data_IF_048374334984
#
_entry.id   IF_048374334984
#
_cell.length_a   1.000
_cell.length_b   1.000
_cell.length_c   1.000
_cell.angle_alpha   90.00
_cell.angle_beta   90.00
_cell.angle_gamma   90.00
#
_symmetry.space_group_name_H-M   'P 1'
#
loop_
_entity.id
_entity.type
_entity.pdbx_description
1 polymer ?
#
# COMPACT_ATOMS: atom_id res chain seq x y z
N UNK A 1 3.95 -18.78 -7.98
CA UNK A 1 5.17 -18.21 -8.23
C UNK A 1 4.68 -17.15 -8.76
N UNK A 2 5.67 -16.14 -8.61
CA UNK A 2 5.69 -14.61 -9.43
C UNK A 2 6.20 -14.60 -10.86
N UNK A 3 6.42 -14.25 -12.03
CA UNK A 3 6.98 -14.46 -13.30
C UNK A 3 7.85 -12.83 -12.88
N UNK A 4 8.90 -12.87 -13.49
CA UNK A 4 9.73 -11.99 -13.89
C UNK A 4 10.10 -11.50 -15.14
N UNK A 5 10.21 -10.22 -15.26
CA UNK A 5 10.74 -9.37 -16.43
C UNK A 5 12.23 -9.07 -16.13
N UNK A 6 12.97 -9.72 -17.31
CA UNK A 6 14.55 -9.14 -17.42
C UNK A 6 14.54 -8.95 -19.17
N UNK A 7 15.41 -7.91 -18.80
CA UNK A 7 16.17 -7.38 -20.09
C UNK A 7 16.66 -8.44 -20.90
N UNK A 8 17.50 -7.88 -21.55
CA UNK A 8 18.57 -8.72 -22.85
C UNK A 8 19.89 -9.27 -22.02
N UNK A 9 19.91 -7.84 -21.55
CA UNK A 9 21.31 -8.44 -20.45
C UNK A 9 20.76 -9.14 -19.06
N UNK A 10 19.83 -9.78 -18.97
CA UNK A 10 19.50 -10.72 -17.78
C UNK A 10 19.59 -9.91 -16.68
N UNK A 11 19.21 -8.37 -16.74
CA UNK A 11 18.40 -7.42 -15.47
C UNK A 11 17.41 -7.65 -15.08
N UNK A 12 16.77 -7.81 -13.82
CA UNK A 12 15.34 -7.64 -13.68
C UNK A 12 14.80 -6.44 -13.54
N UNK A 13 13.59 -6.14 -14.56
CA UNK A 13 12.96 -5.26 -15.00
C UNK A 13 11.92 -4.79 -13.90
N UNK A 14 11.76 -6.38 -13.65
CA UNK A 14 10.25 -6.14 -12.91
C UNK A 14 9.85 -7.18 -12.32
N UNK A 15 9.21 -7.58 -11.00
CA UNK A 15 9.02 -8.90 -10.48
C UNK A 15 7.30 -8.09 -9.46
N UNK A 16 6.50 -8.57 -10.45
CA UNK A 16 5.43 -8.52 -9.72
C UNK A 16 4.67 -7.32 -10.06
N UNK A 17 4.05 -6.17 -8.94
CA UNK A 17 4.14 -4.64 -9.33
C UNK A 17 5.17 -3.75 -8.93
N UNK A 18 6.29 -4.44 -8.69
CA UNK A 18 7.48 -3.61 -8.88
C UNK A 18 8.22 -3.53 -9.69
N UNK A 19 8.48 -2.39 -10.42
CA UNK A 19 9.34 -2.19 -11.45
C UNK A 19 10.70 -1.66 -10.55
N UNK A 20 11.94 -2.19 -11.55
CA UNK A 20 13.46 -2.12 -10.95
C UNK A 20 14.23 -1.59 -11.73
N UNK A 21 13.92 -0.18 -12.11
CA UNK A 21 14.50 0.43 -12.87
C UNK A 21 15.99 0.43 -12.01
N UNK A 22 17.47 1.07 -13.13
CA UNK A 22 18.77 1.07 -12.42
C UNK A 22 18.45 1.81 -11.31
N UNK A 23 18.57 2.88 -10.71
CA UNK A 23 17.86 4.17 -10.21
C UNK A 23 17.74 3.65 -8.55
N UNK A 24 16.17 3.14 -8.45
CA UNK A 24 15.74 3.01 -7.50
C UNK A 24 14.30 2.13 -8.21
N UNK A 25 13.48 1.17 -6.87
CA UNK A 25 12.72 0.31 -7.22
C UNK A 25 11.71 1.24 -6.97
N UNK A 26 10.20 0.79 -7.51
CA UNK A 26 9.19 1.94 -7.41
C UNK A 26 7.91 1.01 -7.04
N UNK A 27 7.13 0.94 -6.32
CA UNK A 27 5.97 0.26 -5.89
C UNK A 27 6.23 -0.93 -5.42
N UNK A 28 6.96 -1.14 -4.19
CA UNK A 28 7.69 -1.96 -3.51
C UNK A 28 6.29 -2.46 -2.64
N UNK A 29 6.05 -1.89 -2.09
CA UNK A 29 4.88 -1.54 -1.18
C UNK A 29 3.58 -2.04 -1.51
N UNK A 30 3.16 -1.68 -3.03
CA UNK A 30 2.28 -1.97 -3.30
C UNK A 30 2.60 -3.62 -3.69
N UNK A 31 3.58 -4.29 -4.36
CA UNK A 31 4.08 -5.38 -4.43
C UNK A 31 3.88 -6.33 -3.16
N UNK A 32 4.45 -5.78 -2.26
CA UNK A 32 4.51 -6.81 -1.05
C UNK A 32 2.62 -6.69 -0.86
N UNK A 33 1.77 -6.02 -0.73
CA UNK A 33 0.82 -6.05 0.07
C UNK A 33 0.05 -6.59 -1.05
N UNK A 34 0.55 -6.69 -2.28
CA UNK A 34 -1.11 -7.82 -3.38
C UNK A 34 -0.80 -9.02 -3.01
N UNK A 35 0.48 -9.67 -2.60
CA UNK A 35 1.25 -10.52 -2.52
C UNK A 35 0.98 -11.05 -1.01
N UNK A 36 1.05 -10.47 0.16
CA UNK A 36 0.09 -10.85 1.41
C UNK A 36 -1.19 -10.78 1.21
N UNK A 37 -1.94 -9.74 0.61
CA UNK A 37 -3.46 -10.06 0.33
C UNK A 37 -3.85 -11.62 -0.44
N UNK A 38 -2.82 -11.83 -1.78
CA UNK A 38 -3.07 -13.27 -2.26
C UNK A 38 -2.77 -14.62 -1.18
N UNK A 39 -2.07 -14.18 -0.23
CA UNK A 39 -1.31 -15.45 0.79
C UNK A 39 -2.35 -15.71 1.65
N UNK A 40 -3.08 -14.22 2.24
CA UNK A 40 -4.10 -14.29 3.19
C UNK A 40 -5.27 -14.42 2.66
N UNK A 41 -6.23 -14.49 1.40
CA UNK A 41 -6.75 -14.93 0.56
C UNK A 41 -6.81 -16.62 0.52
N UNK A 42 -5.67 -17.40 0.30
CA UNK A 42 -5.11 -18.71 -0.11
C UNK A 42 -5.27 -19.48 1.55
N UNK A 43 -4.80 -18.52 2.35
CA UNK A 43 -4.80 -19.13 3.91
C UNK A 43 -6.48 -18.99 4.49
N UNK A 44 -7.46 -18.40 3.73
CA UNK A 44 -8.65 -18.26 4.26
C UNK A 44 -8.94 -17.45 5.90
N UNK A 45 -7.55 -16.17 5.41
CA UNK A 45 -7.54 -15.98 7.04
C UNK A 45 -8.89 -15.10 7.10
N UNK A 46 -9.35 -14.71 8.45
CA UNK A 46 -10.25 -14.23 8.82
C UNK A 46 -9.98 -12.74 8.50
N UNK A 47 -10.98 -11.46 9.09
CA UNK A 47 -10.81 -10.32 9.22
C UNK A 47 -10.66 -9.67 10.45
N UNK A 48 -9.54 -9.49 10.98
CA UNK A 48 -9.19 -8.98 12.53
C UNK A 48 -9.11 -8.08 12.29
N UNK A 49 -9.52 -6.77 13.96
CA UNK A 49 -9.37 -5.55 13.99
C UNK A 49 -7.92 -5.01 14.57
N UNK A 50 -7.00 -4.05 14.05
CA UNK A 50 -6.04 -4.11 14.97
C UNK A 50 -5.80 -2.88 15.28
N UNK A 51 -4.90 -2.35 16.04
CA UNK A 51 -4.46 -1.19 16.81
C UNK A 51 -3.00 -1.19 16.01
N UNK A 52 -2.86 -0.29 14.85
CA UNK A 52 -1.25 0.00 14.10
C UNK A 52 -0.64 1.46 13.98
N UNK A 53 0.20 2.15 14.77
CA UNK A 53 0.77 3.28 15.08
C UNK A 53 -0.40 3.81 15.23
N UNK A 54 -1.38 3.94 16.08
CA UNK A 54 -2.49 4.68 16.55
C UNK A 54 -3.91 4.59 15.79
N UNK A 55 -3.86 3.58 14.71
CA UNK A 55 -4.93 3.76 13.50
C UNK A 55 -5.57 2.52 13.54
N UNK A 56 -6.24 2.37 14.16
CA UNK A 56 -7.65 1.34 13.42
C UNK A 56 -7.54 0.69 12.40
N UNK A 57 -7.73 -0.41 12.38
CA UNK A 57 -7.80 -0.79 10.83
C UNK A 57 -8.54 -2.55 11.11
N UNK A 58 -9.61 -2.56 10.35
CA UNK A 58 -9.83 -4.30 9.57
C UNK A 58 -9.03 -4.57 8.65
N UNK A 59 -8.52 -6.04 8.95
CA UNK A 59 -7.38 -6.37 7.79
C UNK A 59 -6.99 -7.68 7.60
N UNK A 60 -6.96 -8.35 7.06
CA UNK A 60 -6.98 -10.01 6.58
C UNK A 60 -5.59 -10.25 6.77
N UNK A 61 -5.04 -9.22 6.89
CA UNK A 61 -2.89 -9.72 6.63
C UNK A 61 -2.53 -8.18 8.25
N UNK A 62 -2.99 -9.05 9.76
CA UNK A 62 -2.79 -7.84 10.89
C UNK A 62 -1.39 -7.99 11.05
N UNK A 63 -0.48 -9.02 10.54
CA UNK A 63 1.02 -9.11 11.09
C UNK A 63 1.68 -8.65 9.82
N UNK A 64 1.64 -8.82 8.59
CA UNK A 64 2.50 -8.05 7.40
C UNK A 64 1.44 -7.35 6.94
N UNK A 65 2.47 -6.06 6.67
CA UNK A 65 2.13 -5.04 5.92
C UNK A 65 0.76 -4.17 6.01
N UNK A 66 0.07 -4.07 7.41
CA UNK A 66 -1.35 -4.37 7.66
C UNK A 66 -1.58 -2.77 7.20
N UNK A 67 -0.94 -1.42 7.00
CA UNK A 67 -1.44 -0.51 6.33
C UNK A 67 -1.72 -0.34 4.56
N UNK A 68 -0.14 -0.91 3.95
CA UNK A 68 -0.20 -1.28 2.82
C UNK A 68 -1.21 -1.77 2.40
N UNK A 69 -1.90 -3.17 3.16
CA UNK A 69 -2.65 -4.01 3.34
C UNK A 69 -4.39 -3.08 2.83
N UNK A 70 -4.74 -2.34 3.79
CA UNK A 70 -5.70 -1.48 3.76
C UNK A 70 -5.77 -1.52 2.62
N UNK A 71 -5.06 -0.37 2.31
CA UNK A 71 -5.09 1.08 0.96
C UNK A 71 -4.66 -0.12 -0.01
N UNK A 72 -4.35 -0.50 -0.22
CA UNK A 72 -4.35 -2.16 -1.58
C UNK A 72 -5.70 -2.09 -1.79
N UNK A 73 -6.51 -2.53 -0.85
CA UNK A 73 -7.30 -3.44 -1.05
C UNK A 73 -8.37 -2.35 -1.20
N UNK A 74 -8.49 -1.21 -0.83
CA UNK A 74 -9.41 -0.17 -1.17
C UNK A 74 -9.23 0.04 -2.47
N UNK A 75 -7.91 0.37 -3.02
CA UNK A 75 -7.03 0.29 -4.78
C UNK A 75 -8.20 -0.54 -5.76
N UNK A 76 -8.09 -2.06 -4.84
CA UNK A 76 -8.79 -3.37 -5.74
C UNK A 76 -10.54 -3.14 -5.52
N UNK A 77 -11.03 -2.43 -4.90
CA UNK A 77 -12.52 -2.16 -4.85
C UNK A 77 -13.07 -1.29 -5.91
N UNK A 78 -12.07 -0.78 -6.53
CA UNK A 78 -12.75 -0.16 -7.65
C UNK A 78 -12.30 -0.74 -8.66
N UNK A 79 -11.33 -1.76 -9.39
CA UNK A 79 -10.74 -2.37 -10.29
C UNK A 79 -10.78 -3.87 -10.32
N UNK A 80 -11.71 -4.54 -8.82
CA UNK A 80 -11.72 -5.71 -8.79
C UNK A 80 -10.49 -6.29 -8.12
N UNK A 81 -10.65 -7.56 -7.40
CA UNK A 81 -9.52 -7.71 -7.12
C UNK A 81 -8.59 -9.05 -8.31
N UNK A 82 -9.14 -9.48 -9.55
CA UNK A 82 -8.73 -9.96 -10.84
C UNK A 82 -7.33 -9.36 -11.08
N UNK A 83 -7.35 -7.93 -11.21
CA UNK A 83 -6.54 -7.17 -11.94
C UNK A 83 -5.46 -7.28 -10.82
N UNK A 84 -5.32 -7.05 -10.48
CA UNK A 84 -4.38 -6.96 -9.00
C UNK A 84 -3.53 -7.89 -8.81
N UNK A 85 -4.59 -9.31 -8.40
CA UNK A 85 -3.88 -10.63 -8.24
C UNK A 85 -3.03 -11.27 -9.59
N UNK A 86 -3.72 -10.89 -10.86
CA UNK A 86 -3.53 -11.20 -12.09
C UNK A 86 -2.01 -10.57 -12.79
N UNK A 87 -1.73 -8.85 -12.66
CA UNK A 87 -0.78 -8.54 -12.42
C UNK A 87 0.54 -8.82 -11.55
N UNK A 88 -0.18 -9.13 -10.04
CA UNK A 88 1.43 -9.36 -9.67
C UNK A 88 1.91 -10.89 -9.91
N UNK A 89 1.41 -11.46 -10.34
CA UNK A 89 1.87 -13.08 -10.37
C UNK A 89 2.22 -12.79 -12.05
N UNK A 90 1.74 -12.20 -12.82
CA UNK A 90 2.33 -12.12 -14.51
C UNK A 90 3.42 -11.26 -14.67
N UNK A 91 3.71 -10.31 -13.66
CA UNK A 91 4.27 -8.68 -13.60
C UNK A 91 4.51 -7.78 -14.63
N UNK A 92 2.78 -7.79 -15.28
CA UNK A 92 2.61 -6.84 -15.90
C UNK A 92 1.65 -6.01 -15.51
N UNK A 93 0.98 -4.65 -16.74
CA UNK A 93 0.49 -3.58 -15.71
C UNK A 93 -1.32 -3.52 -16.24
N UNK A 94 -1.73 -4.50 -15.80
CA UNK A 94 -3.03 -4.81 -15.60
C UNK A 94 -3.80 -3.82 -15.23
N UNK A 95 -3.00 -4.28 -13.23
CA UNK A 95 -3.90 -3.47 -12.64
C UNK A 95 -3.50 -1.85 -12.51
N UNK A 96 -2.41 -1.54 -12.73
CA UNK A 96 -2.30 -0.19 -13.14
C UNK A 96 -3.21 0.27 -14.25
N UNK A 97 -3.30 0.22 -15.16
CA UNK A 97 -3.98 0.10 -16.51
C UNK A 97 -5.33 0.40 -15.68
N UNK A 98 -5.83 -0.39 -15.19
CA UNK A 98 -7.69 -0.45 -14.90
C UNK A 98 -7.81 0.45 -13.61
N UNK A 99 -6.64 0.76 -12.83
CA UNK A 99 -6.48 2.00 -11.94
C UNK A 99 -6.61 2.87 -12.53
N UNK A 100 -5.96 3.39 -13.56
CA UNK A 100 -5.98 4.69 -14.20
C UNK A 100 -6.95 4.79 -14.79
N UNK A 101 -8.10 3.99 -15.29
CA UNK A 101 -9.43 4.49 -15.36
C UNK A 101 -10.48 4.82 -15.02
N UNK A 102 -9.90 3.82 -13.31
CA UNK A 102 -10.98 4.50 -12.24
C UNK A 102 -10.70 5.71 -11.34
N UNK A 103 -9.25 6.12 -11.72
CA UNK A 103 -8.85 7.50 -11.36
C UNK A 103 -8.12 8.72 -12.19
N UNK A 104 -6.82 8.48 -12.85
CA UNK A 104 -5.71 9.02 -13.60
C UNK A 104 -4.62 8.61 -13.48
N UNK A 105 -3.67 8.83 -14.34
CA UNK A 105 -2.24 8.25 -14.44
C UNK A 105 -2.00 8.93 -13.09
N UNK A 106 -1.44 10.43 -12.87
CA UNK A 106 -1.19 10.98 -11.92
C UNK A 106 -1.39 10.30 -10.41
N UNK A 107 -2.78 10.59 -10.22
CA UNK A 107 -3.30 9.82 -8.86
C UNK A 107 -2.85 8.33 -8.83
N UNK A 108 -2.39 7.31 -10.10
CA UNK A 108 -2.15 5.87 -9.63
C UNK A 108 -0.43 6.29 -9.53
N UNK A 109 0.54 7.11 -9.98
CA UNK A 109 1.80 7.02 -9.82
C UNK A 109 1.97 7.60 -8.50
N UNK A 110 0.99 8.82 -8.04
CA UNK A 110 1.40 9.33 -6.76
C UNK A 110 1.32 8.73 -5.32
N UNK A 111 0.21 7.83 -5.58
CA UNK A 111 -0.70 6.40 -4.66
C UNK A 111 0.74 5.65 -4.23
N UNK A 112 1.39 5.25 -5.62
CA UNK A 112 2.50 4.50 -6.17
C UNK A 112 3.27 4.47 -4.92
N UNK A 113 3.97 6.02 -5.32
CA UNK A 113 4.89 6.41 -4.54
C UNK A 113 4.93 6.64 -2.85
N UNK A 114 3.71 7.32 -2.39
CA UNK A 114 3.50 7.62 -1.05
C UNK A 114 3.01 6.19 -0.38
N UNK A 115 2.99 5.21 -0.77
CA UNK A 115 2.98 3.67 -0.68
C UNK A 115 4.19 3.36 -0.16
N UNK A 116 5.21 3.39 -1.53
CA UNK A 116 6.59 3.19 -1.18
C UNK A 116 7.39 4.22 0.22
N UNK A 117 6.81 5.47 0.22
CA UNK A 117 6.99 6.49 1.45
C UNK A 117 6.60 6.17 3.00
N UNK A 118 5.36 5.31 2.80
CA UNK A 118 4.92 4.81 4.15
C UNK A 118 5.56 3.79 4.32
N UNK A 119 6.45 2.62 3.53
CA UNK A 119 6.61 1.79 3.93
C UNK A 119 8.72 1.99 4.58
N UNK A 120 8.57 2.83 4.19
CA UNK A 120 9.82 3.71 4.37
C UNK A 120 9.84 4.20 5.79
N UNK A 121 8.93 4.74 6.53
CA UNK A 121 8.08 5.30 7.41
C UNK A 121 8.20 4.06 8.42
N UNK A 122 7.93 3.38 8.21
CA UNK A 122 7.59 2.25 8.85
C UNK A 122 8.70 1.40 9.44
N UNK A 123 9.74 1.19 8.28
CA UNK A 123 10.95 0.69 8.87
C UNK A 123 11.68 1.68 9.84
N UNK A 124 11.89 3.11 9.22
CA UNK A 124 12.86 4.24 9.85
C UNK A 124 11.89 3.72 11.53
N UNK A 125 10.49 3.60 12.03
CA UNK A 125 10.43 3.77 12.66
C UNK A 125 10.63 2.59 13.87
N UNK A 126 10.50 1.31 13.18
CA UNK A 126 11.27 0.22 13.59
C UNK A 126 12.39 0.34 13.89
N UNK A 127 13.02 0.73 13.61
CA UNK A 127 14.34 1.04 13.55
C UNK A 127 14.69 1.76 14.78
N UNK A 128 13.97 2.86 14.94
CA UNK A 128 14.20 4.00 16.11
C UNK A 128 13.18 3.06 17.31
N UNK A 129 12.53 2.05 17.66
CA UNK A 129 12.18 1.25 18.88
C UNK A 129 12.82 0.02 18.62
N UNK A 130 13.95 -0.03 17.76
CA UNK A 130 15.00 -0.96 18.05
C UNK A 130 16.23 -0.40 19.04
N UNK A 131 16.07 0.96 18.53
CA UNK A 131 17.62 1.86 19.25
C UNK A 131 17.29 1.26 21.07
N UNK A 132 15.78 1.49 21.14
CA UNK A 132 15.08 1.86 22.81
C UNK A 132 15.46 0.77 23.64
N UNK A 133 15.63 -0.65 22.86
CA UNK A 133 15.81 -1.57 23.77
C UNK A 133 17.20 -1.97 23.91
N UNK A 134 18.59 -1.09 23.36
CA UNK A 134 19.27 -0.83 23.61
C UNK A 134 20.28 0.45 24.31
N UNK A 135 19.02 1.42 24.54
CA UNK A 135 19.36 2.66 25.55
C UNK A 135 19.58 2.60 26.84
N UNK A 136 20.09 1.11 28.34
CA UNK A 136 20.21 1.15 29.43
C UNK A 136 19.31 2.13 29.55
N UNK A 137 19.76 2.55 31.15
CA UNK A 137 18.94 3.59 31.97
C UNK A 137 19.29 5.15 32.06
N UNK A 138 19.80 5.32 30.42
CA UNK A 138 19.94 6.63 29.84
C UNK A 138 18.90 7.32 29.65
N UNK A 139 18.50 7.70 30.38
CA UNK A 139 16.96 9.03 30.83
C UNK A 139 16.82 9.87 29.44
N UNK A 140 18.10 10.37 29.67
CA UNK A 140 18.02 11.53 28.43
C UNK A 140 17.83 10.91 26.91
N UNK A 141 18.33 9.77 27.22
CA UNK A 141 18.66 8.73 25.59
C UNK A 141 17.36 8.55 25.36
N UNK A 142 16.36 7.99 26.28
CA UNK A 142 15.25 7.29 25.99
C UNK A 142 14.25 8.50 26.05
N UNK A 143 14.08 9.81 26.84
CA UNK A 143 13.25 10.95 26.44
C UNK A 143 13.40 11.03 24.86
N UNK A 144 14.42 11.20 24.12
CA UNK A 144 14.78 11.58 22.61
C UNK A 144 14.02 10.78 22.04
N UNK A 145 14.25 9.28 22.25
CA UNK A 145 13.94 7.95 21.37
C UNK A 145 12.33 8.10 21.51
N UNK A 146 11.74 8.14 22.25
CA UNK A 146 10.60 8.77 22.51
C UNK A 146 9.73 9.51 22.05
N UNK A 147 10.48 10.70 21.57
CA UNK A 147 9.93 11.93 21.20
C UNK A 147 9.73 11.61 19.27
N UNK A 148 11.02 10.67 19.31
CA UNK A 148 11.09 10.66 17.77
C UNK A 148 10.50 9.48 16.88
N UNK A 149 9.87 8.68 18.11
CA UNK A 149 8.80 7.32 18.38
C UNK A 149 7.68 7.85 17.83
N UNK A 150 7.34 9.12 18.90
CA UNK A 150 6.02 10.01 18.39
C UNK A 150 5.87 10.47 17.18
N UNK A 151 6.62 10.99 17.07
CA UNK A 151 6.97 11.50 15.97
C UNK A 151 6.74 10.83 14.77
N UNK A 152 7.49 9.82 14.66
CA UNK A 152 7.40 9.34 13.91
C UNK A 152 6.04 8.10 13.38
N UNK A 153 5.03 7.92 14.61
CA UNK A 153 3.42 7.69 14.44
C UNK A 153 2.82 8.60 13.66
N UNK A 154 3.04 9.50 14.38
CA UNK A 154 2.15 10.84 13.42
C UNK A 154 2.46 10.90 12.09
N UNK A 155 3.77 10.95 11.73
CA UNK A 155 3.68 10.49 9.99
C UNK A 155 2.85 10.18 9.51
N UNK A 156 2.99 8.82 9.77
CA UNK A 156 2.74 7.35 9.50
C UNK A 156 1.27 7.29 9.26
N UNK A 157 0.34 8.20 10.59
CA UNK A 157 -0.61 8.51 10.62
C UNK A 157 -1.78 9.78 9.61
N UNK A 158 -0.35 10.61 9.28
CA UNK A 158 -0.85 11.90 8.37
C UNK A 158 -0.62 11.09 7.17
N UNK A 159 0.38 10.24 6.18
CA UNK A 159 0.78 9.51 5.54
C UNK A 159 -0.31 8.50 5.15
N UNK A 160 -0.71 7.41 5.97
CA UNK A 160 -1.98 7.05 5.33
C UNK A 160 -3.48 7.37 5.21
N UNK A 161 -3.81 7.94 5.79
CA UNK A 161 -4.65 8.92 5.41
C UNK A 161 -4.87 9.92 4.32
N UNK A 162 -4.02 10.67 3.69
CA UNK A 162 -3.23 11.08 2.88
C UNK A 162 -3.69 10.20 1.42
N UNK A 163 -3.19 8.66 1.65
CA UNK A 163 -3.18 8.33 0.56
C UNK A 163 -4.70 7.67 0.27
N UNK A 164 -5.12 7.66 1.47
CA UNK A 164 -6.76 6.78 1.72
C UNK A 164 -7.46 7.58 1.25
N UNK A 165 -7.38 9.08 1.07
CA UNK A 165 -7.85 10.56 0.87
C UNK A 165 -8.06 10.72 -1.03
N UNK A 166 -6.12 10.36 -1.23
CA UNK A 166 -6.23 10.19 -2.87
C UNK A 166 -6.88 8.85 -3.03
N UNK A 167 -7.28 7.87 -2.95
CA UNK A 167 -8.03 6.74 -3.72
C UNK A 167 -9.03 6.77 -3.46
N UNK A 168 -9.89 7.65 -2.46
CA UNK A 168 -11.31 7.49 -2.32
C UNK A 168 -11.53 9.02 -2.87
N UNK A 169 -11.00 9.83 -3.41
CA UNK A 169 -11.97 11.04 -3.67
C UNK A 169 -11.93 10.87 -5.48
N UNK A 170 -10.25 10.47 -5.43
CA UNK A 170 -10.08 10.39 -7.12
C UNK A 170 -11.29 9.44 -7.52
N UNK A 171 -10.94 8.38 -6.59
CA UNK A 171 -12.43 7.03 -7.74
C UNK A 171 -13.53 7.49 -7.85
N UNK A 172 -14.02 7.89 -6.22
CA UNK A 172 -15.29 8.14 -6.45
C UNK A 172 -16.06 9.27 -7.14
N UNK A 173 -15.02 10.28 -7.39
CA UNK A 173 -15.36 11.94 -7.52
C UNK A 173 -15.59 11.36 -9.63
N UNK A 174 -14.56 10.18 -9.76
CA UNK A 174 -14.66 9.92 -11.35
C UNK A 174 -15.57 8.95 -11.79
N UNK A 175 -16.20 8.05 -10.88
CA UNK A 175 -17.25 6.98 -10.63
C UNK A 175 -19.11 8.51 -10.63
N UNK A 176 -18.69 9.15 -9.85
CA UNK A 176 -19.87 9.95 -9.60
C UNK A 176 -20.40 10.95 -10.86
N UNK A 177 -18.88 11.46 -11.66
CA UNK A 177 -18.98 11.93 -12.64
C UNK A 177 -19.09 11.38 -14.27
N UNK A 178 -19.52 10.12 -13.72
CA UNK A 178 -19.74 9.30 -15.05
C UNK A 178 -21.03 8.61 -15.31
N UNK A 179 -22.01 9.33 -13.47
CA UNK A 179 -23.54 9.07 -13.96
C UNK A 179 -24.19 10.14 -14.45
N UNK A 180 -24.85 9.77 -16.10
CA UNK A 180 -25.60 10.89 -16.68
C UNK A 180 -26.98 10.18 -16.53
N UNK A 181 -27.31 9.10 -16.12
CA UNK A 181 -29.36 8.62 -15.58
C UNK A 181 -29.29 7.92 -14.56
N UNK A 182 -30.45 8.06 -14.09
CA UNK A 182 -30.85 7.05 -12.75
C UNK A 182 -30.94 5.58 -13.23
N UNK A 183 -30.76 5.31 -14.48
CA UNK A 183 -30.19 3.74 -14.58
C UNK A 183 -28.97 3.67 -14.22
N UNK A 184 -27.92 4.43 -14.40
CA UNK A 184 -26.54 4.52 -14.12
C UNK A 184 -26.00 4.96 -12.72
N UNK A 185 -27.29 4.99 -12.10
CA UNK A 185 -26.91 5.95 -10.49
C UNK A 185 -27.27 4.18 -9.64
N UNK A 186 -28.22 3.32 -10.51
CA UNK A 186 -28.79 2.03 -9.93
C UNK A 186 -27.13 1.06 -9.54
N UNK A 187 -26.39 1.34 -10.16
CA UNK A 187 -25.11 0.51 -10.41
C UNK A 187 -24.23 0.97 -9.22
N UNK A 188 -24.43 2.29 -8.50
CA UNK A 188 -23.77 2.21 -7.14
C UNK A 188 -24.45 1.90 -6.45
N UNK A 189 -23.70 1.06 -5.79
CA UNK A 189 -24.20 -0.12 -4.28
C UNK A 189 -22.80 0.22 -3.49
#
# INVERSE_FOLDING_TARGET
YIQRVIDTRGNLLRLGLCSLPETKANGLALNEAAVQLMSSVAEKKQIDTVKYYQITISTISPNAYPLECVLVNQMAYFTGDYPLYYSTLNSNDLFQKTFIVKSNEQTYFTIVSELDALLQLEEELNSVIGELKYSGDNVNKIRRINKEIEYGKKMIYDKFFKIQDLIILNCFTNEFNSIKTLSDASVFK
#
